data_IF_229244057756
#
_entry.id   IF_229244057756
#
_cell.length_a   1.000
_cell.length_b   1.000
_cell.length_c   1.000
_cell.angle_alpha   90.00
_cell.angle_beta   90.00
_cell.angle_gamma   90.00
#
_symmetry.space_group_name_H-M   'P 1'
#
loop_
_entity.id
_entity.type
_entity.pdbx_description
1 polymer ?
#
# COMPACT_ATOMS: atom_id res chain seq x y z
N UNK A 1 13.37 17.58 -1.91
CA UNK A 1 12.25 18.24 -2.26
C UNK A 1 11.66 18.18 -3.99
N UNK A 2 10.52 17.92 -4.51
CA UNK A 2 10.18 18.18 -5.80
C UNK A 2 8.96 18.90 -6.20
N UNK A 3 8.25 19.20 -6.99
CA UNK A 3 6.87 20.29 -7.36
C UNK A 3 6.35 19.28 -8.30
N UNK A 4 4.97 18.97 -7.69
CA UNK A 4 3.73 18.11 -8.92
C UNK A 4 2.73 19.57 -8.86
N UNK A 5 2.31 19.44 -10.41
CA UNK A 5 0.68 19.98 -10.51
C UNK A 5 -0.05 18.91 -9.60
N UNK A 6 -1.19 20.29 -9.22
CA UNK A 6 -2.34 20.18 -8.18
C UNK A 6 -3.51 18.99 -8.94
N UNK A 7 -3.96 18.52 -8.06
CA UNK A 7 -5.71 17.43 -8.23
C UNK A 7 -6.22 17.45 -7.30
N UNK A 8 -7.40 17.23 -7.54
CA UNK A 8 -8.66 17.49 -6.46
C UNK A 8 -8.41 16.08 -5.80
N UNK A 9 -8.43 16.36 -4.65
CA UNK A 9 -8.45 14.73 -3.75
C UNK A 9 -9.58 13.40 -4.30
N UNK A 10 -9.49 12.41 -4.24
CA UNK A 10 -10.31 11.49 -4.51
C UNK A 10 -10.47 10.93 -2.79
N UNK A 11 -11.78 10.17 -2.38
CA UNK A 11 -11.76 10.01 -0.72
C UNK A 11 -11.61 8.44 -0.99
N UNK A 12 -11.43 7.59 -0.07
CA UNK A 12 -10.61 5.76 0.14
C UNK A 12 -12.42 5.28 0.52
N UNK A 13 -12.65 4.45 -0.10
CA UNK A 13 -13.83 3.52 -0.21
C UNK A 13 -13.33 1.85 0.29
N UNK A 14 -14.16 2.00 1.30
CA UNK A 14 -14.45 0.20 1.17
C UNK A 14 -16.57 0.33 1.75
N UNK A 15 -16.87 1.08 2.59
CA UNK A 15 -18.36 1.27 2.86
C UNK A 15 -18.75 2.08 1.95
N UNK A 16 -18.28 3.70 1.79
CA UNK A 16 -18.77 4.31 0.98
C UNK A 16 -19.93 4.36 0.02
N UNK A 17 -19.72 2.88 -1.13
CA UNK A 17 -20.50 2.68 -2.10
C UNK A 17 -21.82 2.41 -1.39
N UNK A 18 -21.84 1.43 -0.70
CA UNK A 18 -23.12 1.13 0.03
C UNK A 18 -23.85 2.10 0.75
N UNK A 19 -22.81 3.15 1.93
CA UNK A 19 -23.71 4.51 2.05
C UNK A 19 -24.23 5.09 1.14
N UNK A 20 -23.56 5.26 0.15
CA UNK A 20 -23.90 6.27 -1.47
C UNK A 20 -25.24 5.57 -1.65
N UNK A 21 -25.28 4.53 -1.86
CA UNK A 21 -26.68 4.42 -2.41
C UNK A 21 -27.81 3.79 -1.83
N UNK A 22 -27.66 3.81 -0.12
CA UNK A 22 -28.43 4.14 1.00
C UNK A 22 -28.98 5.38 0.82
N UNK A 23 -28.20 6.05 0.92
CA UNK A 23 -28.27 8.01 1.02
C UNK A 23 -29.02 8.15 -0.54
N UNK A 24 -28.30 7.27 -1.61
CA UNK A 24 -29.36 7.91 -2.77
C UNK A 24 -30.66 7.46 -2.80
N UNK A 25 -31.25 6.34 -1.94
CA UNK A 25 -32.31 5.93 -1.91
C UNK A 25 -33.20 6.78 -0.76
N UNK A 26 -32.74 7.36 0.75
CA UNK A 26 -33.27 7.42 1.59
C UNK A 26 -33.01 8.90 1.68
N UNK A 27 -32.16 9.77 1.24
CA UNK A 27 -31.98 11.20 1.80
C UNK A 27 -32.10 12.17 0.23
N UNK A 28 -31.55 11.58 -0.96
CA UNK A 28 -31.27 12.18 -2.14
C UNK A 28 -32.65 12.78 -2.62
N UNK A 29 -33.93 12.64 -2.17
CA UNK A 29 -35.20 13.11 -2.81
C UNK A 29 -35.68 13.92 -2.01
N UNK A 30 -35.21 14.26 -0.54
CA UNK A 30 -35.30 15.14 0.18
C UNK A 30 -34.47 16.63 0.11
N UNK A 31 -33.31 16.64 -0.56
CA UNK A 31 -32.74 17.68 -0.78
C UNK A 31 -33.32 18.85 -2.06
N UNK A 32 -32.64 20.00 -1.29
CA UNK A 32 -32.86 21.37 -2.03
C UNK A 32 -33.41 21.26 -3.53
N UNK A 33 -31.95 20.30 -4.12
CA UNK A 33 -32.50 19.63 -5.51
C UNK A 33 -31.99 18.65 -5.64
N UNK A 34 -33.67 17.86 -5.50
CA UNK A 34 -33.65 16.59 -5.91
C UNK A 34 -33.15 15.58 -6.56
N UNK A 35 -32.51 14.56 -6.19
CA UNK A 35 -31.68 13.50 -6.97
C UNK A 35 -32.72 12.70 -7.38
N UNK A 36 -33.05 11.76 -8.82
CA UNK A 36 -33.72 10.96 -8.78
C UNK A 36 -33.21 9.05 -8.20
N UNK A 37 -34.04 8.57 -7.60
CA UNK A 37 -33.58 7.24 -7.15
C UNK A 37 -32.62 6.31 -8.80
N UNK A 38 -31.82 5.94 -8.78
CA UNK A 38 -31.11 5.35 -9.93
C UNK A 38 -30.57 6.13 -10.82
N UNK A 39 -30.90 7.62 -11.19
CA UNK A 39 -29.65 8.63 -11.86
C UNK A 39 -28.21 8.43 -11.34
N UNK A 40 -27.81 7.93 -10.37
CA UNK A 40 -26.07 7.92 -10.21
C UNK A 40 -26.10 6.66 -10.07
N UNK A 41 -24.96 6.12 -11.29
CA UNK A 41 -24.46 4.72 -11.60
C UNK A 41 -23.37 4.79 -10.65
N UNK A 42 -23.41 4.68 -9.37
CA UNK A 42 -22.77 4.51 -8.40
C UNK A 42 -21.90 3.13 -8.94
N UNK A 43 -20.50 2.85 -8.62
CA UNK A 43 -19.90 1.66 -9.22
C UNK A 43 -19.61 0.92 -7.72
N UNK A 44 -19.52 -0.59 -8.01
CA UNK A 44 -19.62 -1.29 -6.71
C UNK A 44 -18.05 -1.19 -5.90
N UNK A 45 -18.27 -1.62 -4.68
CA UNK A 45 -16.72 -2.00 -3.83
C UNK A 45 -16.45 -3.27 -4.02
N UNK A 46 -15.24 -3.65 -4.01
CA UNK A 46 -15.11 -5.41 -4.16
C UNK A 46 -13.78 -5.71 -3.94
N UNK A 47 -12.74 -4.58 -3.23
CA UNK A 47 -11.90 -4.27 -2.83
C UNK A 47 -11.28 -5.53 -1.79
N UNK A 48 -12.34 -5.56 -0.78
CA UNK A 48 -12.03 -6.30 0.33
C UNK A 48 -12.17 -8.29 -0.08
N UNK A 49 -12.62 -8.21 -1.37
CA UNK A 49 -12.87 -9.97 -1.89
C UNK A 49 -11.65 -9.70 -2.65
N UNK A 50 -11.24 -8.69 -3.48
CA UNK A 50 -10.17 -9.02 -4.57
C UNK A 50 -8.77 -9.03 -3.17
N UNK A 51 -8.68 -8.25 -2.42
CA UNK A 51 -7.44 -8.48 -1.45
C UNK A 51 -7.35 -9.99 -0.88
N UNK A 52 -8.38 -10.29 -0.45
CA UNK A 52 -8.76 -11.58 0.19
C UNK A 52 -8.17 -12.67 -0.98
N UNK A 53 -8.57 -12.28 -2.02
CA UNK A 53 -8.34 -13.43 -3.11
C UNK A 53 -6.93 -13.53 -3.47
N UNK A 54 -6.55 -12.51 -3.49
CA UNK A 54 -4.85 -12.33 -3.75
C UNK A 54 -3.63 -12.93 -2.43
N UNK A 55 -4.20 -12.48 -1.23
CA UNK A 55 -3.49 -13.42 -0.17
C UNK A 55 -4.16 -14.61 -0.13
N UNK A 56 -5.22 -15.46 -0.31
CA UNK A 56 -5.56 -16.54 -0.65
C UNK A 56 -4.48 -17.35 -1.70
N UNK A 57 -4.22 -16.41 -2.87
CA UNK A 57 -3.65 -17.33 -3.94
C UNK A 57 -2.32 -17.34 -3.39
N UNK A 58 -1.64 -16.04 -2.54
CA UNK A 58 -0.14 -16.12 -1.85
C UNK A 58 0.21 -17.46 -0.88
N UNK A 59 -1.14 -17.63 -0.04
CA UNK A 59 -1.53 -18.63 0.62
C UNK A 59 -1.52 -19.89 -0.21
N UNK A 60 -1.48 -19.64 -1.17
CA UNK A 60 -1.97 -21.39 -1.60
C UNK A 60 -0.87 -21.77 -2.46
N UNK A 61 -0.17 -20.91 -2.95
CA UNK A 61 0.88 -21.14 -3.59
C UNK A 61 2.23 -21.39 -2.89
N UNK A 62 2.74 -21.20 -1.40
CA UNK A 62 3.23 -21.69 -0.40
C UNK A 62 2.29 -22.92 0.30
N UNK A 63 1.67 -23.02 -0.35
CA UNK A 63 0.36 -24.34 0.94
C UNK A 63 1.23 -25.93 0.23
N UNK A 64 1.67 -26.24 -0.62
CA UNK A 64 1.81 -27.28 -1.38
C UNK A 64 3.26 -27.82 -0.98
N UNK A 65 4.05 -26.70 -0.45
CA UNK A 65 5.70 -26.87 -0.43
C UNK A 65 5.76 -26.82 1.76
N UNK A 66 4.78 -27.25 2.35
CA UNK A 66 4.95 -27.50 3.41
C UNK A 66 4.08 -28.02 4.89
N UNK A 67 4.22 -29.08 5.00
CA UNK A 67 3.93 -29.87 6.06
C UNK A 67 2.85 -29.01 7.46
N UNK A 68 3.36 -27.91 7.25
CA UNK A 68 3.08 -26.56 8.41
C UNK A 68 2.37 -25.28 8.19
N UNK A 69 1.07 -25.63 9.06
CA UNK A 69 -0.41 -24.70 8.86
C UNK A 69 0.22 -23.01 8.51
N UNK A 70 -0.13 -22.46 7.71
CA UNK A 70 -0.03 -20.81 7.51
C UNK A 70 -0.60 -19.54 8.42
N UNK A 71 0.34 -19.06 8.61
CA UNK A 71 0.33 -17.57 9.27
C UNK A 71 0.06 -16.52 8.11
N UNK A 72 -1.00 -15.47 8.57
CA UNK A 72 -1.10 -14.27 7.92
C UNK A 72 -1.03 -13.64 8.88
N UNK A 73 0.58 -12.48 9.25
CA UNK A 73 0.77 -11.74 10.43
C UNK A 73 0.24 -10.34 9.40
N UNK A 74 -0.91 -9.89 10.04
CA UNK A 74 -1.26 -8.39 10.09
C UNK A 74 -0.34 -7.71 10.87
N UNK A 75 0.76 -6.75 10.91
CA UNK A 75 1.23 -5.68 11.77
C UNK A 75 0.84 -4.47 11.96
N UNK A 76 0.53 -4.28 13.10
CA UNK A 76 -0.18 -3.70 13.55
C UNK A 76 0.78 -2.04 14.06
N UNK A 77 0.25 -1.20 13.81
CA UNK A 77 1.36 0.44 13.98
C UNK A 77 0.91 1.07 15.91
N UNK A 78 1.68 1.53 16.31
CA UNK A 78 2.02 2.00 17.47
C UNK A 78 0.54 2.02 18.00
N UNK A 79 0.42 1.75 19.47
CA UNK A 79 -0.73 2.18 20.22
C UNK A 79 -1.01 3.31 20.11
N UNK A 80 -2.15 3.34 19.76
CA UNK A 80 -2.69 5.30 18.60
C UNK A 80 -3.27 5.19 17.55
N UNK A 81 -3.01 4.52 16.66
CA UNK A 81 -3.33 4.05 15.08
C UNK A 81 -4.44 3.18 15.06
N UNK A 82 -5.57 3.10 15.87
CA UNK A 82 -6.71 2.50 16.68
C UNK A 82 -8.07 2.72 15.02
N UNK A 83 -7.42 3.53 14.41
CA UNK A 83 -8.92 4.28 13.64
C UNK A 83 -9.05 3.04 12.51
N UNK A 84 -7.88 2.42 12.13
CA UNK A 84 -7.71 1.46 10.98
C UNK A 84 -7.88 -0.08 11.17
N UNK A 85 -8.51 -0.58 12.66
CA UNK A 85 -8.93 -1.57 13.35
C UNK A 85 -9.85 -2.32 12.11
N UNK A 86 -10.97 -1.72 11.98
CA UNK A 86 -12.27 -1.96 10.96
C UNK A 86 -11.80 -2.57 9.96
N UNK A 87 -11.07 -1.52 9.22
CA UNK A 87 -10.46 -2.12 7.36
C UNK A 87 -10.28 -3.05 7.72
N UNK A 88 -9.63 -3.45 8.48
CA UNK A 88 -8.65 -4.54 8.48
C UNK A 88 -9.52 -6.35 8.53
N UNK A 89 -10.26 -5.68 9.81
CA UNK A 89 -11.07 -6.70 9.98
C UNK A 89 -12.47 -7.41 9.18
N UNK A 90 -12.55 -6.43 7.88
CA UNK A 90 -13.42 -6.89 7.06
C UNK A 90 -12.88 -7.62 6.13
N UNK A 91 -11.74 -7.46 6.00
CA UNK A 91 -10.52 -8.15 5.22
C UNK A 91 -10.10 -10.02 5.74
N UNK A 92 -10.30 -9.97 7.08
CA UNK A 92 -10.03 -10.89 7.78
C UNK A 92 -11.28 -11.84 7.57
N UNK A 93 -12.48 -11.37 8.04
CA UNK A 93 -13.65 -12.12 7.61
C UNK A 93 -13.93 -12.42 5.89
N UNK A 94 -13.62 -11.82 5.11
CA UNK A 94 -13.75 -12.62 4.09
C UNK A 94 -12.24 -13.43 4.15
N UNK A 95 -11.20 -13.04 4.25
CA UNK A 95 -10.17 -14.50 4.45
C UNK A 95 -10.74 -16.12 4.59
N UNK A 96 -11.39 -15.68 6.31
CA UNK A 96 -12.30 -16.59 7.11
C UNK A 96 -13.13 -17.59 6.38
N UNK A 97 -13.87 -16.83 5.20
CA UNK A 97 -14.76 -17.86 3.82
C UNK A 97 -14.07 -18.90 3.86
N UNK A 98 -12.66 -18.92 3.68
CA UNK A 98 -11.61 -20.09 3.02
C UNK A 98 -12.08 -21.43 3.05
N UNK A 99 -12.12 -21.91 2.50
CA UNK A 99 -12.13 -23.42 2.27
C UNK A 99 -10.83 -24.10 1.79
N UNK A 100 -10.18 -25.11 2.16
CA UNK A 100 -10.01 -24.73 4.14
C UNK A 100 -9.34 -23.54 5.07
N UNK A 101 -9.92 -23.61 5.71
CA UNK A 101 -9.54 -22.49 6.70
C UNK A 101 -8.30 -22.08 6.82
N UNK A 102 -7.96 -20.62 6.63
CA UNK A 102 -6.88 -20.07 6.71
C UNK A 102 -6.51 -19.32 8.05
N UNK A 103 -5.84 -19.36 8.84
CA UNK A 103 -5.81 -18.96 10.26
C UNK A 103 -4.35 -17.78 9.99
N UNK A 104 -5.44 -16.40 10.92
CA UNK A 104 -4.58 -15.32 10.34
C UNK A 104 -4.23 -14.71 11.78
N UNK A 105 -3.21 -14.48 12.32
CA UNK A 105 -2.52 -13.99 13.18
C UNK A 105 -2.63 -12.24 13.41
N UNK A 106 -2.68 -11.48 14.51
CA UNK A 106 -2.22 -9.75 14.52
C UNK A 106 -0.80 -10.21 15.36
N UNK A 107 0.41 -9.60 14.91
CA UNK A 107 1.56 -9.14 15.80
C UNK A 107 1.55 -7.81 15.68
N UNK A 108 2.30 -7.18 16.39
CA UNK A 108 3.17 -6.33 16.26
C UNK A 108 4.37 -6.12 15.63
N UNK A 109 4.67 -5.47 15.07
CA UNK A 109 5.98 -5.25 14.69
C UNK A 109 7.33 -5.32 15.79
N UNK A 110 7.33 -4.85 16.25
CA UNK A 110 7.91 -5.13 18.07
C UNK A 110 8.01 -6.77 18.51
N UNK A 111 6.97 -7.62 18.28
CA UNK A 111 6.34 -8.94 18.87
C UNK A 111 7.18 -9.80 17.90
N UNK A 112 7.31 -9.35 16.57
CA UNK A 112 7.57 -10.63 15.92
C UNK A 112 9.23 -11.24 16.43
N UNK A 113 10.08 -10.88 16.75
CA UNK A 113 11.23 -11.22 17.45
C UNK A 113 11.62 -11.90 18.60
N UNK A 114 10.14 -11.49 19.34
CA UNK A 114 9.63 -12.01 20.26
C UNK A 114 9.22 -13.97 20.87
N UNK A 115 9.00 -13.94 19.13
CA UNK A 115 8.35 -15.47 19.13
C UNK A 115 9.57 -16.20 19.22
N UNK A 116 9.39 -17.36 19.45
CA UNK A 116 10.43 -18.52 20.14
C UNK A 116 10.75 -19.90 18.92
N UNK A 117 10.48 -18.62 17.61
CA UNK A 117 10.66 -19.57 16.22
C UNK A 117 12.11 -18.97 15.05
N UNK A 118 12.29 -17.65 16.20
CA UNK A 118 13.42 -16.46 15.85
C UNK A 118 14.82 -17.36 16.08
N UNK A 119 15.14 -17.97 16.60
CA UNK A 119 16.53 -18.82 17.25
C UNK A 119 16.91 -20.01 16.27
N UNK A 120 16.16 -20.42 15.77
CA UNK A 120 16.55 -21.72 14.47
C UNK A 120 17.35 -21.48 13.74
N UNK A 121 18.10 -22.19 13.32
CA UNK A 121 19.40 -22.08 12.12
C UNK A 121 18.73 -21.23 11.05
N UNK A 122 19.56 -20.80 10.05
CA UNK A 122 19.29 -19.77 9.14
C UNK A 122 18.34 -20.72 7.76
N UNK A 123 17.05 -21.34 8.09
CA UNK A 123 16.37 -21.63 7.39
C UNK A 123 15.64 -20.79 7.14
N UNK A 124 15.10 -20.05 5.59
CA UNK A 124 14.92 -19.40 5.28
C UNK A 124 12.74 -19.57 5.80
N UNK A 125 12.45 -20.17 6.67
CA UNK A 125 10.97 -20.50 7.11
C UNK A 125 10.91 -19.67 8.27
N UNK A 126 9.85 -18.67 8.33
CA UNK A 126 9.49 -18.05 9.56
C UNK A 126 8.04 -18.74 10.25
N UNK A 127 8.71 -18.84 11.71
CA UNK A 127 7.35 -19.90 12.43
C UNK A 127 6.45 -18.82 13.27
N UNK A 128 5.52 -19.02 13.83
CA UNK A 128 5.12 -18.03 14.38
C UNK A 128 4.01 -19.38 15.60
N UNK A 129 4.36 -19.14 16.75
CA UNK A 129 4.21 -19.90 17.59
C UNK A 129 2.72 -18.97 18.73
N UNK A 130 1.66 -19.80 18.59
CA UNK A 130 0.59 -19.21 19.15
C UNK A 130 0.89 -18.55 20.83
N UNK A 131 0.82 -18.16 21.15
CA UNK A 131 0.84 -17.28 22.67
C UNK A 131 0.28 -18.36 24.05
N UNK A 132 -1.03 -18.55 23.41
CA UNK A 132 -1.53 -19.31 24.00
C UNK A 132 -1.52 -20.77 24.35
N UNK A 133 -0.99 -21.28 22.95
CA UNK A 133 -1.24 -22.84 23.43
C UNK A 133 0.46 -22.88 22.45
N UNK A 134 1.44 -22.90 23.28
CA UNK A 134 2.77 -22.91 22.99
C UNK A 134 3.43 -24.42 21.88
N UNK A 135 1.89 -25.52 22.14
CA UNK A 135 2.32 -26.91 21.56
C UNK A 135 1.75 -26.45 19.62
N UNK A 136 0.96 -25.42 19.41
CA UNK A 136 0.80 -25.14 18.05
C UNK A 136 1.72 -23.89 17.63
N UNK A 137 2.27 -24.46 16.56
CA UNK A 137 3.49 -23.84 15.65
C UNK A 137 3.17 -23.74 14.18
N UNK A 138 2.99 -22.42 13.66
CA UNK A 138 2.70 -22.60 12.35
C UNK A 138 3.99 -22.25 11.76
N UNK A 139 4.20 -22.33 10.46
CA UNK A 139 4.95 -21.51 9.42
C UNK A 139 4.48 -20.21 8.25
N UNK A 140 4.93 -19.29 8.70
CA UNK A 140 4.30 -18.05 7.88
C UNK A 140 4.32 -18.45 6.64
N UNK A 141 2.89 -18.15 5.66
CA UNK A 141 3.19 -18.40 4.12
C UNK A 141 3.13 -16.52 3.53
N UNK A 142 2.04 -15.81 4.48
CA UNK A 142 2.44 -14.47 3.80
C UNK A 142 2.21 -13.19 4.84
N UNK A 143 2.99 -12.63 4.86
CA UNK A 143 2.78 -11.31 5.40
C UNK A 143 2.62 -10.45 4.98
N UNK A 144 1.14 -9.23 5.52
CA UNK A 144 0.89 -8.88 5.31
C UNK A 144 0.94 -7.30 6.06
N UNK A 145 2.00 -6.63 5.89
CA UNK A 145 1.98 -5.29 6.35
C UNK A 145 1.46 -4.32 6.23
N UNK A 146 1.01 -3.73 7.63
CA UNK A 146 -0.09 -2.86 7.86
C UNK A 146 0.72 -1.75 8.52
N UNK A 147 2.13 -2.13 9.09
CA UNK A 147 2.72 -0.92 9.03
C UNK A 147 4.03 -1.00 8.60
N UNK A 148 5.22 -0.49 9.32
CA UNK A 148 6.32 0.08 8.32
C UNK A 148 6.77 0.76 7.54
N UNK A 149 5.64 1.70 6.90
CA UNK A 149 5.72 2.60 6.15
C UNK A 149 6.17 4.23 6.69
N UNK A 150 6.08 4.23 7.69
CA UNK A 150 6.41 5.49 8.75
C UNK A 150 7.84 5.22 9.99
N UNK A 151 8.61 6.03 9.98
CA UNK A 151 9.87 6.12 10.27
C UNK A 151 9.47 5.57 11.75
N UNK A 152 8.19 6.18 12.10
CA UNK A 152 7.91 6.06 13.45
C UNK A 152 7.67 4.79 14.05
N UNK A 153 7.37 3.43 12.99
CA UNK A 153 7.03 2.43 13.25
C UNK A 153 8.58 1.34 13.28
N UNK A 154 9.89 2.34 13.42
CA UNK A 154 11.01 1.21 13.51
C UNK A 154 11.77 2.78 14.43
N UNK A 155 11.23 2.14 16.19
CA UNK A 155 11.59 3.15 17.17
C UNK A 155 13.05 2.81 17.68
N UNK A 156 13.98 1.72 17.20
CA UNK A 156 14.75 0.94 17.74
C UNK A 156 15.23 0.01 16.93
N UNK A 157 16.59 -0.60 17.05
CA UNK A 157 17.44 -1.52 16.32
C UNK A 157 16.43 -3.14 16.28
N UNK A 158 15.89 -3.01 17.36
CA UNK A 158 14.57 -4.49 16.92
C UNK A 158 13.95 -4.61 15.74
N UNK A 159 13.54 -3.32 16.28
CA UNK A 159 11.77 -3.02 15.00
C UNK A 159 12.77 -3.34 13.14
N UNK A 160 14.11 -3.08 13.31
CA UNK A 160 14.74 -3.19 12.15
C UNK A 160 15.00 -4.38 12.07
N UNK A 161 15.52 -5.12 13.17
CA UNK A 161 15.98 -6.68 12.82
C UNK A 161 15.01 -7.09 12.56
N UNK A 162 13.48 -6.99 13.01
CA UNK A 162 11.87 -7.70 12.76
C UNK A 162 11.75 -7.75 11.42
N UNK A 163 12.08 -6.56 10.64
CA UNK A 163 11.70 -6.15 9.28
C UNK A 163 12.73 -7.51 8.76
N UNK A 164 13.86 -7.37 9.22
CA UNK A 164 14.93 -7.86 8.21
C UNK A 164 14.72 -9.79 8.24
N UNK A 165 14.48 -10.19 9.78
CA UNK A 165 13.75 -11.08 9.52
C UNK A 165 12.50 -11.99 8.74
N UNK A 166 11.55 -10.64 8.67
CA UNK A 166 10.10 -10.85 8.07
C UNK A 166 10.94 -10.82 6.25
N UNK A 167 11.68 -9.82 5.94
CA UNK A 167 12.34 -10.15 4.86
C UNK A 167 12.89 -11.07 4.14
N UNK A 168 13.42 -12.34 4.90
CA UNK A 168 14.68 -12.58 4.77
C UNK A 168 13.86 -13.83 4.66
N UNK A 169 12.70 -14.38 4.63
CA UNK A 169 11.93 -15.59 4.90
C UNK A 169 11.46 -15.87 3.88
N UNK A 170 10.82 -16.85 3.70
CA UNK A 170 10.07 -17.45 2.62
C UNK A 170 8.82 -17.12 2.09
N UNK A 171 8.19 -16.29 3.10
CA UNK A 171 6.91 -15.99 3.36
C UNK A 171 6.57 -14.70 2.18
N UNK A 172 5.74 -14.82 1.50
CA UNK A 172 4.97 -13.71 0.45
C UNK A 172 4.66 -12.64 1.48
N UNK A 173 6.33 -11.69 0.67
CA UNK A 173 5.72 -10.12 1.52
C UNK A 173 4.70 -9.15 0.69
N UNK A 174 3.60 -8.26 1.78
CA UNK A 174 2.92 -8.00 0.63
C UNK A 174 2.81 -6.34 2.17
N UNK A 175 3.60 -5.66 1.39
CA UNK A 175 4.34 -5.58 -0.05
C UNK A 175 6.13 -5.84 0.57
N UNK A 176 6.84 -6.34 -0.36
CA UNK A 176 8.17 -6.38 -0.13
C UNK A 176 9.06 -5.20 -0.04
N UNK A 177 10.44 -5.14 0.01
CA UNK A 177 11.27 -4.15 0.05
C UNK A 177 11.22 -3.52 -0.75
N UNK A 178 11.27 -4.21 -1.80
CA UNK A 178 11.41 -3.82 -3.07
C UNK A 178 10.30 -3.03 -3.83
N UNK A 179 9.39 -3.46 -3.79
CA UNK A 179 7.87 -2.74 -4.13
C UNK A 179 7.84 -1.58 -3.02
N UNK A 180 7.99 -1.87 -1.73
CA UNK A 180 7.80 -0.11 -1.13
C UNK A 180 8.90 0.76 -1.56
N UNK A 181 9.94 0.03 -2.03
CA UNK A 181 10.65 1.18 -2.40
C UNK A 181 10.37 2.15 -4.07
N UNK A 182 9.90 1.04 -5.13
CA UNK A 182 8.99 1.58 -5.72
C UNK A 182 7.60 2.46 -5.81
N UNK A 183 6.75 2.50 -4.87
CA UNK A 183 6.26 2.86 -4.42
C UNK A 183 6.52 4.57 -3.52
N UNK A 184 7.67 4.64 -3.86
CA UNK A 184 8.25 6.27 -3.16
C UNK A 184 7.91 7.09 -4.10
N UNK A 185 7.89 8.53 -3.24
CA UNK A 185 7.52 9.72 -4.45
C UNK A 185 8.91 9.86 -5.06
N UNK A 186 10.14 9.68 -5.00
CA UNK A 186 11.17 9.67 -5.69
C UNK A 186 11.06 8.59 -6.84
N UNK A 187 11.14 7.44 -6.66
CA UNK A 187 10.83 6.67 -7.77
C UNK A 187 9.69 7.20 -8.71
N UNK A 188 8.24 7.43 -8.35
CA UNK A 188 7.22 8.61 -8.97
C UNK A 188 8.00 9.30 -9.92
N UNK A 189 8.60 10.76 -9.12
CA UNK A 189 9.19 11.58 -10.25
C UNK A 189 10.15 11.02 -11.01
N UNK A 190 10.95 9.96 -10.83
CA UNK A 190 12.16 9.09 -11.60
C UNK A 190 11.17 8.80 -13.39
N UNK A 191 10.19 8.10 -12.47
CA UNK A 191 9.23 7.71 -14.02
C UNK A 191 8.49 8.61 -14.40
N UNK A 192 8.14 9.24 -14.12
CA UNK A 192 7.40 10.45 -14.42
C UNK A 192 7.86 11.83 -15.65
N UNK A 193 9.16 11.94 -14.97
CA UNK A 193 10.09 13.14 -15.49
C UNK A 193 9.62 12.75 -17.42
N UNK A 194 9.39 14.30 -17.78
CA UNK A 194 9.00 14.07 -19.21
C UNK A 194 10.30 13.91 -20.25
N UNK A 195 10.09 13.25 -21.15
CA UNK A 195 11.05 13.14 -22.07
C UNK A 195 12.03 14.19 -22.48
N UNK A 196 13.22 14.37 -22.92
CA UNK A 196 13.93 15.32 -23.09
C UNK A 196 14.25 14.96 -24.49
N UNK A 197 14.33 15.55 -25.49
CA UNK A 197 14.82 15.43 -27.00
C UNK A 197 16.02 14.00 -26.98
N UNK A 198 16.70 14.64 -25.89
CA UNK A 198 18.45 13.88 -25.93
C UNK A 198 18.11 12.73 -25.20
N UNK A 199 17.53 12.33 -24.32
CA UNK A 199 17.73 10.88 -23.22
C UNK A 199 15.74 10.44 -22.82
N UNK A 200 16.06 9.01 -23.63
CA UNK A 200 15.21 8.37 -23.45
C UNK A 200 14.39 8.11 -22.10
N UNK A 201 12.66 8.18 -21.79
CA UNK A 201 12.54 8.50 -19.76
C UNK A 201 12.91 6.92 -19.54
N UNK A 202 12.67 6.82 -18.21
CA UNK A 202 13.14 6.03 -17.15
C UNK A 202 11.80 5.07 -17.37
N UNK A 203 10.82 4.95 -17.79
CA UNK A 203 9.93 4.48 -18.01
C UNK A 203 10.50 3.04 -18.98
N UNK A 204 10.78 3.70 -19.86
CA UNK A 204 11.37 3.19 -21.64
C UNK A 204 11.73 1.96 -20.88
N UNK A 205 12.50 1.66 -19.82
CA UNK A 205 13.21 0.76 -19.19
C UNK A 205 12.77 -0.44 -18.49
N UNK A 206 11.51 -0.65 -18.55
CA UNK A 206 10.34 -0.90 -18.01
C UNK A 206 9.22 -1.74 -18.94
N UNK A 207 8.98 -0.66 -19.51
CA UNK A 207 7.70 -1.00 -21.00
C UNK A 207 7.96 -0.27 -21.99
N UNK A 208 7.73 -0.91 -23.06
CA UNK A 208 8.15 -0.30 -24.48
C UNK A 208 7.41 0.52 -24.37
N UNK A 209 7.79 1.71 -25.26
CA UNK A 209 7.65 3.08 -25.72
C UNK A 209 6.92 3.21 -26.90
N UNK A 210 6.45 2.01 -27.46
CA UNK A 210 5.14 1.78 -28.51
C UNK A 210 3.98 0.95 -28.69
N UNK A 211 3.55 0.83 -27.63
CA UNK A 211 2.46 0.82 -27.02
C UNK A 211 1.16 1.67 -26.45
N UNK A 212 -0.33 1.39 -27.03
CA UNK A 212 -0.96 2.67 -26.57
C UNK A 212 -1.27 2.13 -24.93
N UNK A 213 -1.06 0.97 -24.25
CA UNK A 213 -1.37 1.22 -22.78
C UNK A 213 -0.07 2.19 -21.81
N UNK A 214 0.91 2.28 -23.13
CA UNK A 214 2.07 3.05 -22.53
C UNK A 214 1.57 4.76 -22.68
N UNK A 215 0.59 5.08 -23.85
CA UNK A 215 0.23 6.17 -24.27
C UNK A 215 -1.04 6.95 -22.86
N UNK A 216 -1.52 6.01 -22.76
CA UNK A 216 -2.29 5.84 -21.92
C UNK A 216 -1.99 5.92 -20.06
N UNK A 217 -1.18 5.27 -20.09
CA UNK A 217 -0.46 5.10 -18.57
C UNK A 217 0.48 7.05 -18.60
N UNK A 218 1.24 7.45 -19.50
CA UNK A 218 1.44 8.84 -20.00
C UNK A 218 0.28 9.94 -19.45
N UNK A 219 -0.61 9.56 -20.09
CA UNK A 219 -1.62 10.82 -19.62
C UNK A 219 -2.20 10.55 -18.62
N UNK A 220 -2.03 9.68 -17.47
CA UNK A 220 -2.34 9.37 -16.63
C UNK A 220 -1.28 10.57 -15.27
N UNK A 221 -0.17 10.62 -15.85
CA UNK A 221 1.05 10.97 -15.38
C UNK A 221 0.54 12.67 -15.26
N UNK A 222 1.15 13.13 -14.00
CA UNK A 222 1.46 14.80 -13.52
C UNK A 222 2.75 14.64 -13.49
N UNK A 223 3.44 16.24 -14.21
CA UNK A 223 4.55 16.29 -14.12
C UNK A 223 5.31 16.50 -12.49
N UNK A 224 5.66 15.64 -12.53
CA UNK A 224 6.92 15.88 -11.32
C UNK A 224 8.17 16.39 -11.07
N UNK A 225 8.67 17.78 -11.09
CA UNK A 225 9.82 18.42 -11.34
C UNK A 225 11.25 18.14 -9.98
N UNK A 226 11.94 17.39 -10.38
CA UNK A 226 13.05 18.06 -9.16
C UNK A 226 13.20 18.98 -8.91
N UNK A 227 13.99 19.11 -7.73
CA UNK A 227 14.89 20.73 -7.16
C UNK A 227 16.07 20.49 -7.34
N UNK A 228 16.73 20.09 -8.10
CA UNK A 228 18.40 19.72 -8.21
C UNK A 228 18.66 21.08 -8.74
N UNK A 229 19.98 20.45 -9.83
CA UNK A 229 20.53 21.42 -10.75
C UNK A 229 20.82 20.76 -11.82
N UNK A 230 19.61 20.11 -12.18
CA UNK A 230 19.70 19.59 -13.18
C UNK A 230 18.61 20.68 -14.05
N UNK A 231 18.78 20.67 -15.29
CA UNK A 231 17.77 21.47 -16.48
C UNK A 231 16.26 21.27 -16.34
N UNK A 232 15.87 20.42 -15.94
CA UNK A 232 14.56 20.01 -14.87
C UNK A 232 14.54 21.02 -14.01
N UNK A 233 15.49 20.49 -12.94
CA UNK A 233 15.23 21.33 -11.81
C UNK A 233 15.27 22.69 -11.66
N UNK A 234 16.16 23.44 -13.09
CA UNK A 234 16.58 24.96 -12.73
C UNK A 234 15.02 25.55 -13.26
N UNK A 235 14.18 24.73 -14.08
CA UNK A 235 12.69 24.86 -14.54
C UNK A 235 11.77 24.84 -13.65
N UNK A 236 11.63 23.86 -12.43
CA UNK A 236 10.97 23.63 -11.60
C UNK A 236 11.32 24.81 -10.63
N UNK A 237 12.64 25.33 -10.00
CA UNK A 237 12.74 26.68 -9.23
C UNK A 237 12.18 27.50 -9.52
N UNK A 238 12.47 27.88 -11.53
CA UNK A 238 11.86 29.04 -12.15
C UNK A 238 10.06 29.24 -11.31
N UNK A 239 9.59 28.11 -11.81
CA UNK A 239 8.15 28.12 -11.76
C UNK A 239 7.47 27.98 -10.02
N UNK A 240 8.39 27.45 -9.08
CA UNK A 240 8.16 28.06 -8.19
C UNK A 240 8.07 29.00 -7.19
N UNK A 241 8.80 29.83 -7.24
CA UNK A 241 9.25 31.14 -7.61
C UNK A 241 8.37 32.33 -8.04
N UNK A 242 7.95 31.77 -9.15
CA UNK A 242 6.99 32.84 -9.99
C UNK A 242 5.51 32.96 -8.98
N UNK A 243 5.34 34.02 -8.50
CA UNK A 243 3.67 33.68 -7.39
C UNK A 243 2.84 33.54 -8.68
N UNK A 244 2.48 33.29 -9.67
CA UNK A 244 1.48 33.65 -10.57
C UNK A 244 1.86 31.71 -10.86
N UNK A 245 2.37 31.09 -11.42
CA UNK A 245 2.71 29.99 -11.71
C UNK A 245 2.51 29.10 -10.58
N UNK A 246 3.29 29.30 -9.14
CA UNK A 246 3.64 28.62 -8.34
C UNK A 246 2.22 28.00 -7.77
N UNK A 247 1.11 28.94 -7.66
CA UNK A 247 -0.82 28.41 -7.11
C UNK A 247 -0.73 27.41 -8.20
N UNK A 248 -0.08 27.11 -9.02
CA UNK A 248 -0.40 25.69 -9.62
C UNK A 248 0.54 24.15 -9.23
N UNK A 249 1.24 24.37 -8.42
CA UNK A 249 2.33 23.53 -8.07
C UNK A 249 2.08 23.55 -6.65
N UNK A 250 2.14 22.15 -6.34
CA UNK A 250 2.33 22.06 -4.53
C UNK A 250 3.91 20.89 -3.91
N UNK A 251 4.91 21.81 -3.21
CA UNK A 251 6.01 21.18 -3.03
C UNK A 251 5.91 19.48 -1.95
N UNK A 252 6.42 18.56 -2.18
CA UNK A 252 6.38 17.58 -1.20
C UNK A 252 7.70 17.32 -0.68
N UNK A 253 7.53 16.47 0.25
CA UNK A 253 8.84 15.68 1.00
C UNK A 253 8.77 14.82 1.08
N UNK A 254 10.10 13.78 1.35
CA UNK A 254 9.50 12.19 1.00
C UNK A 254 9.03 11.60 2.38
N UNK A 255 7.95 11.86 2.22
CA UNK A 255 7.15 11.21 3.29
C UNK A 255 5.81 10.83 2.48
N UNK A 256 5.25 9.79 3.60
CA UNK A 256 4.10 8.60 3.41
C UNK A 256 2.64 8.77 4.10
N UNK A 257 1.81 9.40 4.07
CA UNK A 257 0.48 9.53 4.79
C UNK A 257 0.07 11.25 4.69
N UNK A 258 -0.76 11.45 4.48
CA UNK A 258 -0.87 12.96 4.01
C UNK A 258 -0.90 13.92 5.37
N UNK A 259 -1.08 15.36 5.02
CA UNK A 259 -0.40 16.50 6.22
C UNK A 259 0.97 17.29 5.72
N UNK A 260 1.82 16.14 4.60
CA UNK A 260 3.27 17.06 5.15
C UNK A 260 3.02 18.00 3.39
N UNK A 261 2.65 18.57 2.78
CA UNK A 261 2.17 19.30 1.22
C UNK A 261 2.19 20.76 1.57
#
# INVERSE_FOLDING_TARGET
CYISKSHEPYPPKIELSNAGRYLAKTEYSLLDTPIAEGSLDLPGNTTAHGLAAGIRVGFTMRYPESDFKYVKGHHLPRPGRREKLFDQRHLEYQIAKASPSIPVFRLRYADVLNTPASQAPPSASCFYRLPRNQSKVYEVAVIYMRSGYDPSDYPGQEAWDARYHLERSHAIKCPTVLTQLAGTKKVQQILTTPKSPSVPSALSKFIRDDTEDVAELWRTFTNIYPMDTSDAGLEARKKALDPKLCQAYVLKPQREGGGNN
#
